data_IF_936366381574
#
_entry.id   IF_936366381574
#
_cell.length_a   1.000
_cell.length_b   1.000
_cell.length_c   1.000
_cell.angle_alpha   90.00
_cell.angle_beta   90.00
_cell.angle_gamma   90.00
#
_symmetry.space_group_name_H-M   'P 1'
#
loop_
_entity.id
_entity.type
_entity.pdbx_description
1 polymer ?
#
# COMPACT_ATOMS: atom_id res chain seq x y z
N UNK A 1 -6.98 -9.72 -28.46
CA UNK A 1 -5.89 -9.96 -27.21
C UNK A 1 -5.85 -8.48 -25.90
N UNK A 2 -5.22 -7.72 -26.22
CA UNK A 2 -5.25 -6.15 -24.85
C UNK A 2 -6.66 -5.88 -24.47
N UNK A 3 -7.39 -5.47 -25.74
CA UNK A 3 -8.70 -5.03 -25.43
C UNK A 3 -10.04 -5.71 -24.84
N UNK A 4 -9.61 -7.37 -25.66
CA UNK A 4 -10.16 -8.74 -24.72
C UNK A 4 -9.80 -8.10 -22.91
N UNK A 5 -8.70 -7.90 -22.99
CA UNK A 5 -8.14 -8.08 -21.51
C UNK A 5 -9.06 -6.73 -20.70
N UNK A 6 -9.25 -5.69 -21.20
CA UNK A 6 -8.94 -4.37 -20.49
C UNK A 6 -10.84 -4.84 -20.18
N UNK A 7 -11.56 -5.07 -20.96
CA UNK A 7 -13.44 -5.05 -21.35
C UNK A 7 -13.37 -6.20 -20.12
N UNK A 8 -12.88 -7.58 -20.12
CA UNK A 8 -12.81 -8.36 -18.70
C UNK A 8 -12.45 -8.43 -17.50
N UNK A 9 -11.33 -6.80 -17.23
CA UNK A 9 -11.29 -6.05 -16.37
C UNK A 9 -11.89 -5.10 -15.95
N UNK A 10 -12.83 -4.66 -16.57
CA UNK A 10 -13.36 -3.08 -16.68
C UNK A 10 -13.83 -3.11 -14.89
N UNK A 11 -14.39 -3.95 -14.58
CA UNK A 11 -15.32 -4.11 -13.11
C UNK A 11 -13.88 -4.11 -11.85
N UNK A 12 -12.52 -4.49 -12.28
CA UNK A 12 -11.73 -4.29 -11.20
C UNK A 12 -10.94 -3.11 -11.31
N UNK A 13 -10.84 -2.56 -12.94
CA UNK A 13 -9.93 -1.24 -12.72
C UNK A 13 -10.94 -0.01 -12.25
N UNK A 14 -12.00 -0.36 -12.41
CA UNK A 14 -12.84 1.01 -12.01
C UNK A 14 -13.52 0.81 -10.72
N UNK A 15 -13.08 -0.45 -9.95
CA UNK A 15 -13.20 -0.72 -8.47
C UNK A 15 -13.20 0.46 -7.97
N UNK A 16 -12.36 1.10 -7.91
CA UNK A 16 -11.87 2.69 -7.03
C UNK A 16 -12.60 4.03 -7.41
N UNK A 17 -13.38 3.50 -8.10
CA UNK A 17 -14.58 4.86 -8.31
C UNK A 17 -15.83 4.79 -7.29
N UNK A 18 -15.90 3.40 -6.64
CA UNK A 18 -17.14 3.40 -5.64
C UNK A 18 -16.61 4.22 -4.62
N UNK A 19 -15.07 5.06 -4.16
CA UNK A 19 -14.65 5.72 -3.16
C UNK A 19 -14.83 6.86 -3.55
N UNK A 20 -15.24 8.04 -2.83
CA UNK A 20 -15.03 9.34 -2.87
C UNK A 20 -13.92 9.84 -3.84
N UNK A 21 -13.90 10.76 -4.57
CA UNK A 21 -13.72 11.21 -5.65
C UNK A 21 -11.96 11.89 -5.33
N UNK A 22 -12.06 12.82 -4.05
CA UNK A 22 -10.87 12.88 -3.50
C UNK A 22 -10.06 11.94 -2.87
N UNK A 23 -10.11 10.57 -3.16
CA UNK A 23 -9.46 9.48 -2.80
C UNK A 23 -8.96 8.78 -4.68
N UNK A 24 -9.62 9.28 -5.55
CA UNK A 24 -9.03 8.32 -6.69
C UNK A 24 -7.69 7.85 -7.32
N UNK A 25 -7.08 9.65 -6.76
CA UNK A 25 -5.97 9.83 -7.40
C UNK A 25 -4.92 8.88 -6.35
N UNK A 26 -5.10 8.73 -5.39
CA UNK A 26 -4.58 7.89 -4.31
C UNK A 26 -4.51 6.09 -4.39
N UNK A 27 -5.87 5.68 -4.66
CA UNK A 27 -5.78 5.01 -4.79
C UNK A 27 -5.80 3.41 -6.18
N UNK A 28 -6.12 4.90 -7.61
CA UNK A 28 -5.48 4.42 -8.73
C UNK A 28 -3.69 4.64 -8.86
N UNK A 29 -2.97 5.01 -8.07
CA UNK A 29 -1.87 5.05 -8.40
C UNK A 29 -0.70 4.06 -7.98
N UNK A 30 0.15 3.23 -8.64
CA UNK A 30 0.96 2.67 -8.51
C UNK A 30 2.30 3.25 -7.59
N UNK A 31 2.72 4.42 -7.61
CA UNK A 31 3.79 5.23 -7.20
C UNK A 31 4.28 4.72 -6.11
N UNK A 32 3.39 4.64 -4.81
CA UNK A 32 4.05 4.34 -3.58
C UNK A 32 4.21 2.61 -3.70
N UNK A 33 3.50 1.57 -4.21
CA UNK A 33 4.44 0.39 -4.12
C UNK A 33 5.12 0.19 -5.24
N UNK A 34 5.40 0.69 -6.33
CA UNK A 34 6.89 1.25 -7.22
C UNK A 34 7.58 1.29 -6.68
N UNK A 35 7.48 2.11 -5.57
CA UNK A 35 8.87 2.99 -5.18
C UNK A 35 9.00 2.09 -3.72
N UNK A 36 8.12 1.50 -2.99
CA UNK A 36 8.86 0.50 -2.05
C UNK A 36 9.23 -0.76 -2.68
N UNK A 37 8.40 -1.41 -4.06
CA UNK A 37 9.55 -2.31 -4.75
C UNK A 37 10.74 -2.61 -4.86
N UNK A 38 10.89 -1.01 -5.37
CA UNK A 38 12.51 -0.51 -5.90
C UNK A 38 12.99 -0.67 -4.28
N UNK A 39 12.54 0.05 -3.54
CA UNK A 39 13.44 -0.12 -2.27
C UNK A 39 13.92 -1.66 -1.36
N UNK A 40 12.67 -2.45 -1.60
CA UNK A 40 13.20 -3.86 -1.32
C UNK A 40 14.34 -4.25 -2.28
N UNK A 41 13.78 -4.50 -3.32
CA UNK A 41 14.75 -4.75 -4.57
C UNK A 41 16.23 -3.94 -4.45
N UNK A 42 16.51 -2.46 -4.04
CA UNK A 42 17.70 -2.08 -3.84
C UNK A 42 18.45 -2.91 -2.90
N UNK A 43 17.82 -3.19 -1.27
CA UNK A 43 18.47 -3.61 -0.05
C UNK A 43 18.37 -5.01 -0.17
N UNK A 44 17.82 -5.94 -1.03
CA UNK A 44 18.45 -7.05 -1.20
C UNK A 44 19.22 -7.70 -1.91
N UNK A 45 19.47 -6.33 -2.89
CA UNK A 45 20.79 -6.82 -3.64
C UNK A 45 21.60 -6.33 -3.01
N UNK A 46 21.98 -5.94 -2.44
CA UNK A 46 23.39 -5.65 -1.23
C UNK A 46 23.64 -6.70 -0.57
N UNK A 47 22.53 -7.84 0.02
CA UNK A 47 22.76 -9.27 0.44
C UNK A 47 23.39 -10.17 -0.91
N UNK A 48 22.41 -9.92 -2.18
CA UNK A 48 22.68 -11.16 -2.72
C UNK A 48 22.52 -12.52 -2.63
N UNK A 49 22.54 -13.43 -1.61
CA UNK A 49 21.75 -14.38 -1.36
C UNK A 49 21.49 -14.46 -0.23
N UNK A 50 20.50 -14.94 0.42
CA UNK A 50 19.97 -15.51 1.71
C UNK A 50 20.10 -16.43 2.26
N UNK A 51 20.69 -17.10 3.34
CA UNK A 51 20.96 -18.13 4.47
C UNK A 51 19.84 -18.97 4.69
N UNK A 52 19.04 -18.45 4.60
CA UNK A 52 17.27 -19.39 4.48
C UNK A 52 15.88 -18.57 4.04
N UNK A 53 14.71 -18.59 4.04
CA UNK A 53 13.81 -17.83 3.93
C UNK A 53 13.71 -16.63 5.11
N UNK A 54 13.43 -16.97 6.26
CA UNK A 54 13.64 -16.21 7.65
C UNK A 54 14.37 -14.97 7.69
N UNK A 55 15.10 -15.15 7.05
CA UNK A 55 16.12 -14.45 7.09
C UNK A 55 16.04 -12.92 6.04
N UNK A 56 15.20 -13.51 4.75
CA UNK A 56 14.69 -12.11 4.03
C UNK A 56 13.50 -11.71 4.22
N UNK A 57 12.35 -12.87 5.26
CA UNK A 57 11.58 -12.53 5.43
C UNK A 57 11.63 -11.03 6.57
N UNK A 58 13.02 -11.60 7.57
CA UNK A 58 13.34 -10.16 8.76
C UNK A 58 13.51 -9.00 8.03
N UNK A 59 13.94 -9.18 6.73
CA UNK A 59 14.66 -7.83 5.57
C UNK A 59 13.65 -7.40 5.31
N UNK A 60 12.54 -7.80 4.76
CA UNK A 60 11.38 -6.88 4.08
C UNK A 60 10.57 -6.92 4.99
N UNK A 61 10.25 -7.36 5.80
CA UNK A 61 9.67 -7.27 7.00
C UNK A 61 10.40 -5.85 7.93
N UNK A 62 11.30 -5.80 8.40
CA UNK A 62 12.11 -4.61 8.60
C UNK A 62 11.66 -3.39 7.79
N UNK A 63 12.04 -3.68 6.63
CA UNK A 63 11.33 -2.26 5.74
C UNK A 63 10.15 -2.53 5.62
N UNK A 64 9.21 -3.31 5.59
CA UNK A 64 7.54 -2.53 6.09
C UNK A 64 7.51 -1.70 7.01
N UNK A 65 7.89 -2.29 8.64
CA UNK A 65 7.79 -1.51 9.61
C UNK A 65 8.41 -0.18 9.67
N UNK A 66 9.40 0.32 9.13
CA UNK A 66 10.65 1.32 8.54
C UNK A 66 9.24 2.24 7.55
N UNK A 67 8.88 1.69 6.51
CA UNK A 67 8.12 2.64 5.60
C UNK A 67 6.49 3.02 6.55
N UNK A 68 6.57 2.18 7.09
CA UNK A 68 4.81 2.33 7.79
C UNK A 68 5.23 3.46 8.85
N UNK A 69 5.86 3.75 9.93
CA UNK A 69 6.43 4.50 10.88
C UNK A 69 6.79 5.81 10.14
N UNK A 70 7.32 6.19 8.52
CA UNK A 70 7.34 7.19 8.16
C UNK A 70 6.59 7.46 7.84
N UNK A 71 5.01 6.91 7.30
CA UNK A 71 3.75 7.26 6.69
C UNK A 71 2.94 7.61 7.79
N UNK A 72 3.05 7.12 8.92
CA UNK A 72 2.16 7.42 10.43
C UNK A 72 3.15 8.89 11.48
N UNK A 73 4.28 9.26 10.92
CA UNK A 73 5.06 10.17 11.14
C UNK A 73 4.99 11.47 10.55
N UNK A 74 5.51 11.08 8.97
CA UNK A 74 5.03 12.23 7.88
C UNK A 74 3.63 12.93 7.19
N UNK A 75 3.00 13.48 6.54
CA UNK A 75 1.92 13.48 5.77
C UNK A 75 1.60 12.39 5.00
N UNK A 76 0.58 11.85 5.87
CA UNK A 76 0.26 10.53 5.31
C UNK A 76 -0.62 10.76 4.39
N UNK A 77 -0.39 9.22 3.80
CA UNK A 77 -0.44 8.78 1.97
C UNK A 77 -2.61 9.72 2.14
N UNK A 78 -3.83 9.00 2.82
CA UNK A 78 -4.47 9.19 3.07
C UNK A 78 -4.91 9.85 4.33
N UNK A 79 -6.16 10.96 4.34
CA UNK A 79 -5.78 11.70 5.77
C UNK A 79 -7.11 10.53 6.57
N UNK A 80 -6.94 10.42 7.73
CA UNK A 80 -7.80 9.47 8.59
C UNK A 80 -9.19 10.34 8.79
N UNK A 81 -9.78 11.26 8.71
CA UNK A 81 -10.95 12.13 8.74
C UNK A 81 -11.51 11.04 7.37
N UNK A 82 -11.15 11.03 6.40
CA UNK A 82 -11.65 10.93 4.81
C UNK A 82 -11.50 9.28 4.26
N UNK A 83 -10.53 8.43 5.54
CA UNK A 83 -10.51 7.38 5.36
C UNK A 83 -11.97 6.58 6.33
N UNK A 84 -11.83 7.68 7.58
CA UNK A 84 -13.30 7.05 8.47
C UNK A 84 -14.28 7.36 7.42
N UNK A 85 -14.45 8.53 6.71
CA UNK A 85 -15.62 8.18 6.05
C UNK A 85 -16.57 7.02 4.87
N UNK A 86 -15.30 5.82 4.93
CA UNK A 86 -15.26 5.14 3.83
C UNK A 86 -15.40 3.21 4.71
N UNK A 87 -15.09 3.61 5.92
CA UNK A 87 -15.16 2.50 6.97
C UNK A 87 -17.02 1.99 7.17
N UNK A 88 -17.57 2.21 6.63
CA UNK A 88 -18.84 1.09 7.18
C UNK A 88 -18.58 0.08 7.93
N UNK A 89 -18.80 0.88 9.67
CA UNK A 89 -19.39 -0.47 10.68
C UNK A 89 -18.54 -1.52 10.84
N UNK A 90 -17.34 -1.19 10.97
CA UNK A 90 -16.43 -1.60 12.29
C UNK A 90 -15.78 -0.87 13.43
N UNK A 91 -15.88 -1.21 14.97
CA UNK A 91 -14.98 -0.42 15.68
C UNK A 91 -13.55 -0.29 15.25
N UNK A 92 -13.26 0.26 14.43
CA UNK A 92 -11.49 0.86 14.45
C UNK A 92 -11.44 2.39 14.99
N UNK A 93 -11.00 2.48 15.83
CA UNK A 93 -11.09 3.64 16.38
C UNK A 93 -9.43 4.11 15.76
N UNK A 94 -9.68 5.55 16.01
CA UNK A 94 -8.81 6.58 14.73
C UNK A 94 -7.41 5.94 14.97
N UNK A 95 -7.17 5.95 16.76
CA UNK A 95 -5.72 5.00 17.26
C UNK A 95 -5.53 3.51 16.63
N UNK A 96 -6.67 3.35 16.68
CA UNK A 96 -5.95 1.89 15.88
C UNK A 96 -5.35 2.00 14.69
N UNK A 97 -6.24 2.97 13.66
CA UNK A 97 -5.74 3.44 12.48
C UNK A 97 -4.12 4.00 12.28
N UNK A 98 -4.15 4.76 13.24
CA UNK A 98 -2.75 5.50 13.56
C UNK A 98 -1.61 4.39 13.66
N UNK A 99 -2.47 3.39 14.35
CA UNK A 99 -1.37 1.97 15.47
C UNK A 99 -0.98 0.96 14.18
N UNK A 100 -1.48 0.92 13.10
CA UNK A 100 -1.34 0.39 11.87
C UNK A 100 -0.38 0.47 11.53
#
# INVERSE_FOLDING_TARGET
KLAELMVRAEDDVLAYKTFPQAHWRQIHSTNPLERLNKEIKRRTNVVGIFPNEPAIKRLVGALMLEQNDEWAVTRRYMTLETVATVCEDNTMDLAKIAAL
#
